data_IF_012998237994
#
_entry.id   IF_012998237994
#
_cell.length_a   1.000
_cell.length_b   1.000
_cell.length_c   1.000
_cell.angle_alpha   90.00
_cell.angle_beta   90.00
_cell.angle_gamma   90.00
#
_symmetry.space_group_name_H-M   'P 1'
#
loop_
_entity.id
_entity.type
_entity.pdbx_description
1 polymer ?
#
# COMPACT_ATOMS: atom_id res chain seq x y z
N UNK A 1 0.95 29.59 22.81
CA UNK A 1 1.14 28.55 22.01
C UNK A 1 1.55 27.08 23.23
N UNK A 2 2.79 27.29 23.84
CA UNK A 2 3.37 26.91 24.73
C UNK A 2 2.83 26.23 25.60
N UNK A 3 1.97 26.92 26.24
CA UNK A 3 1.73 26.68 27.58
C UNK A 3 -0.17 26.84 27.78
N UNK A 4 -0.80 26.41 26.51
CA UNK A 4 -1.95 26.29 26.24
C UNK A 4 -2.01 25.41 25.06
N UNK A 5 -1.81 25.93 23.99
CA UNK A 5 -1.92 24.90 22.30
C UNK A 5 -1.49 23.55 22.78
N UNK A 6 0.34 23.82 23.07
CA UNK A 6 0.59 22.47 22.73
C UNK A 6 0.36 21.05 24.15
N UNK A 7 -0.13 21.83 25.54
CA UNK A 7 -0.40 20.96 26.27
C UNK A 7 -1.50 20.43 26.06
N UNK A 8 -3.00 20.84 25.38
CA UNK A 8 -3.75 20.92 25.09
C UNK A 8 -3.97 19.60 23.71
N UNK A 9 -3.24 19.67 22.29
CA UNK A 9 -2.91 18.85 21.81
C UNK A 9 -1.96 17.67 22.53
N UNK A 10 -1.37 17.60 23.92
CA UNK A 10 -0.58 16.33 23.82
C UNK A 10 -1.52 15.37 24.42
N UNK A 11 -2.60 16.49 25.40
CA UNK A 11 -3.74 15.75 26.00
C UNK A 11 -4.91 15.06 25.53
N UNK A 12 -5.21 15.66 23.85
CA UNK A 12 -5.71 14.98 23.13
C UNK A 12 -5.43 14.64 22.52
N UNK A 13 -4.30 13.87 22.08
CA UNK A 13 -3.47 13.10 20.63
C UNK A 13 -2.62 11.99 21.15
N UNK A 14 -1.88 12.25 22.49
CA UNK A 14 -0.95 11.24 22.63
C UNK A 14 -1.63 10.75 24.35
N UNK A 15 -2.92 10.58 24.96
CA UNK A 15 -3.07 10.15 25.82
C UNK A 15 -4.00 9.08 25.61
N UNK A 16 -3.85 7.51 25.32
CA UNK A 16 -4.52 6.43 25.49
C UNK A 16 -5.76 6.71 25.52
N UNK A 17 -6.48 7.27 26.60
CA UNK A 17 -7.41 7.31 26.97
C UNK A 17 -8.86 8.20 26.52
N UNK A 18 -7.65 9.19 25.68
CA UNK A 18 -8.28 10.90 25.47
C UNK A 18 -8.39 10.68 23.70
N UNK A 19 -7.74 9.19 23.12
CA UNK A 19 -8.51 9.19 21.56
C UNK A 19 -9.20 7.99 20.99
N UNK A 20 -9.52 7.95 19.85
CA UNK A 20 -10.59 7.02 19.47
C UNK A 20 -9.62 5.30 19.36
N UNK A 21 -9.81 4.60 20.22
CA UNK A 21 -9.45 3.40 20.48
C UNK A 21 -9.50 2.51 19.21
N UNK A 22 -11.03 2.75 18.59
CA UNK A 22 -11.33 1.97 17.64
C UNK A 22 -10.36 1.98 16.54
N UNK A 23 -10.64 3.43 16.41
CA UNK A 23 -9.25 3.31 15.42
C UNK A 23 -7.98 3.52 15.43
N UNK A 24 -7.47 3.48 16.39
CA UNK A 24 -5.71 3.05 16.80
C UNK A 24 -6.42 1.23 16.40
N UNK A 25 -6.95 1.01 16.79
CA UNK A 25 -6.73 -0.58 17.00
C UNK A 25 -7.20 -1.63 15.36
N UNK A 26 -7.59 -0.42 14.42
CA UNK A 26 -7.84 -0.69 13.33
C UNK A 26 -6.72 0.10 12.40
N UNK A 27 -6.26 0.77 12.67
CA UNK A 27 -4.59 0.55 12.20
C UNK A 27 -3.76 0.03 12.17
N UNK A 28 -3.60 -0.75 14.15
CA UNK A 28 -2.75 -1.74 14.37
C UNK A 28 -3.08 -2.54 13.57
N UNK A 29 -3.85 -3.58 13.66
CA UNK A 29 -4.48 -4.50 12.44
C UNK A 29 -4.14 -4.62 10.92
N UNK A 30 -4.29 -2.87 10.47
CA UNK A 30 -3.90 -2.51 9.19
C UNK A 30 -2.46 -2.61 8.74
N UNK A 31 -1.65 -2.21 10.06
CA UNK A 31 -0.40 -2.32 10.14
C UNK A 31 0.30 -3.55 9.85
N UNK A 32 -0.10 -4.58 10.80
CA UNK A 32 0.01 -5.62 10.89
C UNK A 32 -0.54 -6.84 9.72
N UNK A 33 -1.16 -6.13 9.27
CA UNK A 33 -1.55 -7.18 8.20
C UNK A 33 -0.70 -6.55 6.87
N UNK A 34 -0.07 -5.56 6.68
CA UNK A 34 0.72 -5.23 5.61
C UNK A 34 2.35 -5.65 5.57
N UNK A 35 2.69 -5.52 7.21
CA UNK A 35 3.80 -6.39 7.54
C UNK A 35 3.88 -8.24 7.45
N UNK A 36 2.67 -8.11 7.84
CA UNK A 36 2.67 -10.46 7.28
C UNK A 36 2.31 -10.44 5.63
N UNK A 37 1.84 -9.45 5.05
CA UNK A 37 1.86 -9.64 3.55
C UNK A 37 3.38 -9.76 2.97
N UNK A 38 4.25 -9.01 3.56
CA UNK A 38 5.96 -8.67 3.41
C UNK A 38 6.40 -9.87 4.04
N UNK A 39 6.20 -10.25 4.60
CA UNK A 39 6.45 -12.08 5.48
C UNK A 39 6.48 -13.00 4.42
N UNK A 40 5.07 -12.88 3.95
CA UNK A 40 4.52 -13.60 3.28
C UNK A 40 5.12 -13.76 1.21
N UNK A 41 5.46 -12.33 0.92
CA UNK A 41 6.19 -11.88 -0.22
C UNK A 41 7.40 -13.53 -0.32
N UNK A 42 8.49 -13.23 0.74
CA UNK A 42 9.13 -13.89 0.34
C UNK A 42 9.39 -15.57 0.88
N UNK A 43 8.42 -15.85 2.06
CA UNK A 43 8.23 -17.47 1.88
C UNK A 43 7.30 -18.06 0.93
N UNK A 44 7.02 -17.23 -0.24
CA UNK A 44 6.01 -17.37 -1.61
C UNK A 44 7.17 -17.24 -2.77
N UNK A 45 8.31 -16.50 -2.93
CA UNK A 45 9.09 -16.52 -3.56
C UNK A 45 8.06 -15.07 -4.87
N UNK A 46 8.05 -13.77 -4.14
CA UNK A 46 7.65 -12.74 -4.82
C UNK A 46 8.35 -12.14 -4.15
N UNK A 47 8.19 -10.95 -5.12
CA UNK A 47 8.60 -9.05 -4.47
C UNK A 47 7.83 -8.31 -4.40
N UNK A 48 6.29 -8.94 -4.95
CA UNK A 48 5.45 -7.77 -4.93
C UNK A 48 4.25 -8.29 -4.87
N UNK A 49 3.05 -7.76 -4.35
CA UNK A 49 1.75 -8.11 -4.38
C UNK A 49 0.81 -6.49 -4.43
N UNK A 50 -0.24 -7.21 -5.35
CA UNK A 50 -1.07 -6.18 -5.34
C UNK A 50 -2.81 -6.81 -5.46
N UNK A 51 -3.08 -6.13 -4.40
CA UNK A 51 -4.67 -6.84 -4.00
C UNK A 51 -5.65 -6.44 -5.13
N UNK A 52 -6.62 -7.06 -5.58
CA UNK A 52 -7.80 -6.70 -5.84
C UNK A 52 -8.53 -5.65 -5.47
N UNK A 53 -8.69 -4.88 -6.25
CA UNK A 53 -9.94 -3.80 -5.35
C UNK A 53 -9.41 -2.31 -5.35
N UNK A 54 -8.06 -2.76 -5.36
CA UNK A 54 -7.28 -1.52 -4.66
C UNK A 54 -7.13 -0.36 -6.05
N UNK A 55 -7.29 1.06 -5.51
CA UNK A 55 -7.25 2.23 -6.53
C UNK A 55 -5.88 2.72 -6.55
N UNK A 56 -4.77 2.34 -7.49
CA UNK A 56 -3.71 2.74 -8.06
C UNK A 56 -3.68 4.15 -8.44
N UNK A 57 -4.56 4.83 -9.42
CA UNK A 57 -4.53 6.14 -9.71
C UNK A 57 -4.24 7.39 -8.63
N UNK A 58 -4.06 8.22 -8.72
CA UNK A 58 -3.84 8.97 -7.73
C UNK A 58 -4.56 10.24 -8.44
N UNK A 59 -5.70 11.11 -7.34
CA UNK A 59 -5.97 12.19 -7.91
C UNK A 59 -5.36 13.36 -8.85
N UNK A 60 -4.27 13.61 -8.56
CA UNK A 60 -3.43 14.34 -9.35
C UNK A 60 -2.39 14.15 -9.75
N UNK A 61 -1.08 15.30 -10.45
CA UNK A 61 0.58 14.37 -10.33
C UNK A 61 1.18 14.83 -9.16
N UNK A 62 0.32 16.03 -7.99
CA UNK A 62 1.15 15.97 -7.20
C UNK A 62 0.29 15.86 -5.60
N UNK A 63 -0.97 15.14 -6.27
CA UNK A 63 -1.97 14.30 -5.10
C UNK A 63 -1.24 13.01 -4.50
N UNK A 64 -1.18 12.95 -3.40
CA UNK A 64 -1.03 11.64 -3.31
C UNK A 64 -2.41 11.17 -2.46
N UNK A 65 -3.54 11.72 -2.77
CA UNK A 65 -4.92 11.13 -2.43
C UNK A 65 -5.05 9.69 -4.00
N UNK A 66 -5.91 8.68 -3.30
CA UNK A 66 -6.55 8.04 -4.28
C UNK A 66 -7.45 8.82 -5.48
N UNK A 67 -8.05 8.32 -6.68
CA UNK A 67 -8.14 9.04 -7.52
C UNK A 67 -9.57 8.51 -7.41
N UNK A 68 -10.83 9.85 -7.59
CA UNK A 68 -12.15 9.30 -7.26
C UNK A 68 -12.86 8.75 -8.08
N UNK A 69 -13.19 7.42 -7.67
CA UNK A 69 -14.53 6.88 -8.55
C UNK A 69 -13.09 6.32 -10.00
N UNK A 70 -11.46 5.71 -9.34
CA UNK A 70 -10.58 5.32 -9.84
C UNK A 70 -10.92 4.12 -10.05
N UNK A 71 -10.88 3.22 -11.71
CA UNK A 71 -10.49 1.80 -11.85
C UNK A 71 -9.87 0.71 -10.72
N UNK A 72 -10.52 0.00 -9.86
CA UNK A 72 -10.03 -1.04 -9.27
C UNK A 72 -9.37 -1.56 -10.18
N UNK A 73 -8.20 -2.16 -9.81
CA UNK A 73 -7.25 -3.01 -9.95
C UNK A 73 -8.00 -4.76 -9.87
N UNK A 74 -7.36 -5.33 -10.65
CA UNK A 74 -7.92 -6.32 -10.81
C UNK A 74 -7.03 -7.94 -11.47
N UNK A 75 -6.44 -8.47 -10.60
CA UNK A 75 -5.42 -9.66 -11.20
C UNK A 75 -5.53 -10.36 -12.36
N UNK A 76 -4.82 -10.35 -13.20
CA UNK A 76 -4.82 -11.66 -14.01
C UNK A 76 -4.95 -12.97 -13.17
N UNK A 77 -5.64 -14.11 -14.02
CA UNK A 77 -6.14 -15.22 -12.99
C UNK A 77 -5.17 -15.94 -13.10
N UNK A 78 -3.72 -16.39 -14.38
CA UNK A 78 -2.59 -16.57 -14.04
C UNK A 78 -1.02 -15.58 -13.04
N UNK A 79 -1.15 -15.00 -12.60
CA UNK A 79 -0.64 -13.93 -11.59
C UNK A 79 -1.64 -13.66 -10.15
N UNK A 80 -3.04 -14.67 -9.79
CA UNK A 80 -3.80 -14.31 -8.72
C UNK A 80 -3.60 -15.37 -7.61
N UNK A 81 -2.65 -14.78 -6.43
CA UNK A 81 -2.58 -15.37 -5.33
C UNK A 81 -3.54 -15.14 -4.24
N UNK A 82 -3.36 -16.03 -3.16
CA UNK A 82 -4.77 -15.98 -2.05
C UNK A 82 -2.91 -15.41 -1.01
N UNK A 83 -3.48 -14.86 0.23
CA UNK A 83 -3.21 -14.91 1.37
C UNK A 83 -4.18 -14.36 1.98
N UNK A 84 -3.71 -15.48 3.24
CA UNK A 84 -4.77 -14.91 4.52
C UNK A 84 -3.89 -14.33 5.64
N UNK A 85 -4.68 -13.29 5.76
CA UNK A 85 -4.12 -12.57 7.03
C UNK A 85 -4.74 -12.88 8.27
N UNK A 86 -3.42 -12.36 9.37
CA UNK A 86 -4.10 -12.59 10.68
C UNK A 86 -5.70 -11.93 10.91
N UNK A 87 -5.74 -10.36 10.61
CA UNK A 87 -6.57 -9.57 10.94
C UNK A 87 -7.48 -9.56 9.86
N UNK A 88 -7.83 -8.96 8.53
CA UNK A 88 -8.85 -9.16 7.39
C UNK A 88 -9.07 -10.12 7.10
N UNK A 89 -7.87 -11.48 7.42
CA UNK A 89 -8.54 -12.39 6.34
C UNK A 89 -8.18 -13.12 5.29
N UNK A 90 -8.77 -13.71 4.19
CA UNK A 90 -8.53 -14.24 3.04
C UNK A 90 -8.43 -13.12 1.83
N UNK A 91 -7.44 -12.66 1.63
CA UNK A 91 -7.65 -11.95 -0.14
C UNK A 91 -6.89 -12.37 -0.69
N UNK A 92 -7.00 -11.80 -2.14
CA UNK A 92 -6.70 -12.30 -3.75
C UNK A 92 -5.95 -11.03 -3.93
N UNK A 93 -4.99 -11.46 -4.61
CA UNK A 93 -4.52 -10.17 -5.60
C UNK A 93 -3.37 -10.90 -7.01
N UNK A 94 -2.69 -10.28 -7.09
CA UNK A 94 -1.44 -10.39 -8.11
C UNK A 94 0.14 -10.55 -7.23
N UNK A 95 0.07 -11.70 -7.31
CA UNK A 95 1.53 -11.99 -7.07
C UNK A 95 2.58 -11.60 -8.11
N UNK A 96 3.79 -10.93 -7.73
CA UNK A 96 4.67 -10.68 -8.63
C UNK A 96 5.65 -11.44 -8.11
N UNK A 97 6.64 -12.26 -8.99
CA UNK A 97 7.32 -13.81 -8.59
C UNK A 97 8.95 -13.06 -9.07
N UNK A 98 9.43 -13.34 -7.95
CA UNK A 98 11.07 -13.42 -8.31
C UNK A 98 11.50 -13.37 -10.04
N UNK A 99 12.50 -12.70 -10.22
CA UNK A 99 13.04 -12.45 -11.31
C UNK A 99 12.68 -11.38 -12.22
N UNK A 100 12.45 -11.91 -13.87
CA UNK A 100 12.17 -10.01 -14.49
C UNK A 100 10.63 -10.49 -15.07
N UNK A 101 9.93 -8.93 -14.73
CA UNK A 101 8.76 -9.20 -14.88
C UNK A 101 8.64 -7.85 -15.81
N UNK A 102 7.95 -8.36 -16.88
CA UNK A 102 7.64 -6.62 -17.70
C UNK A 102 6.33 -6.47 -17.79
N UNK A 103 5.73 -5.36 -18.13
CA UNK A 103 5.17 -4.42 -18.19
C UNK A 103 4.80 -3.87 -19.35
N UNK A 104 3.94 -4.39 -20.04
CA UNK A 104 4.02 -3.65 -21.61
C UNK A 104 1.93 -3.23 -21.56
N UNK A 105 2.16 -2.42 -22.93
CA UNK A 105 1.22 -1.63 -23.21
C UNK A 105 1.09 -0.25 -23.94
N UNK A 106 0.07 0.06 -24.50
CA UNK A 106 0.52 1.35 -25.02
C UNK A 106 0.04 2.35 -24.26
N UNK A 107 0.65 3.42 -25.10
CA UNK A 107 0.47 4.81 -24.41
C UNK A 107 -0.83 5.06 -23.02
N UNK A 108 -0.53 5.69 -21.97
CA UNK A 108 -1.93 6.15 -21.39
C UNK A 108 -2.40 5.00 -20.98
N UNK A 109 -1.73 3.25 -21.20
CA UNK A 109 -2.77 2.27 -20.15
C UNK A 109 -2.40 2.18 -19.20
N UNK A 110 -2.11 3.75 -17.91
CA UNK A 110 -1.61 2.62 -16.50
C UNK A 110 -0.39 1.73 -16.46
N UNK A 111 0.59 1.84 -17.23
CA UNK A 111 1.63 0.90 -17.06
C UNK A 111 2.47 2.01 -15.90
N UNK A 112 2.73 3.46 -15.63
CA UNK A 112 3.06 3.92 -14.81
C UNK A 112 2.80 4.15 -13.68
N UNK A 113 1.42 3.88 -13.65
CA UNK A 113 0.33 3.71 -12.66
C UNK A 113 0.31 2.81 -11.77
N UNK A 114 0.76 1.18 -12.60
CA UNK A 114 1.03 0.11 -11.41
C UNK A 114 2.38 0.05 -11.04
N UNK A 115 3.63 0.11 -12.16
CA UNK A 115 5.18 0.52 -11.49
C UNK A 115 4.92 1.68 -10.26
N UNK A 116 4.18 2.81 -10.17
CA UNK A 116 4.58 3.73 -9.05
C UNK A 116 3.98 3.09 -8.05
N UNK A 117 2.78 2.46 -7.80
CA UNK A 117 2.27 1.62 -6.63
C UNK A 117 2.96 0.41 -6.51
N UNK A 118 3.55 -0.52 -6.82
CA UNK A 118 4.71 -1.18 -6.61
C UNK A 118 5.77 -0.56 -5.84
N UNK A 119 6.19 0.62 -6.65
CA UNK A 119 7.55 1.52 -6.07
C UNK A 119 7.59 1.68 -4.35
N UNK A 120 6.42 2.52 -4.24
CA UNK A 120 5.76 3.21 -3.21
C UNK A 120 5.17 1.85 -2.33
N UNK A 121 4.91 0.63 -2.65
CA UNK A 121 4.73 -0.55 -2.19
C UNK A 121 5.52 -1.13 -0.53
N UNK A 122 6.93 -0.05 -0.85
CA UNK A 122 8.42 -0.39 0.26
C UNK A 122 7.86 -0.17 1.63
N UNK A 123 6.56 1.03 1.52
CA UNK A 123 6.07 1.91 2.74
C UNK A 123 4.71 1.25 3.13
N UNK A 124 4.29 1.20 4.39
CA UNK A 124 3.04 0.84 4.82
C UNK A 124 2.09 2.37 4.41
N UNK A 125 1.00 1.86 3.75
CA UNK A 125 0.07 2.69 3.44
C UNK A 125 -0.99 3.29 4.65
N UNK A 126 -2.02 4.30 4.40
CA UNK A 126 -3.19 4.51 5.79
C UNK A 126 -4.15 4.14 4.97
N UNK A 127 -5.53 3.97 5.95
CA UNK A 127 -6.60 3.57 5.61
C UNK A 127 -7.28 4.36 4.47
N UNK A 128 -7.81 4.07 3.71
CA UNK A 128 -8.32 4.95 2.40
C UNK A 128 -7.14 5.45 1.56
N UNK A 129 -5.81 4.90 1.27
CA UNK A 129 -5.36 5.36 0.66
C UNK A 129 -5.35 4.24 -0.78
N UNK A 130 -6.13 3.54 -0.72
CA UNK A 130 -6.35 2.68 -1.96
C UNK A 130 -5.11 1.82 -2.06
N UNK A 131 -3.98 1.61 -1.57
CA UNK A 131 -2.91 1.01 -1.57
C UNK A 131 -2.12 0.12 -0.41
N UNK A 132 -3.26 0.23 0.47
CA UNK A 132 -3.34 -0.49 1.86
C UNK A 132 -2.12 -2.38 1.89
N UNK A 133 -2.91 -2.47 0.77
CA UNK A 133 -2.60 -3.63 0.34
C UNK A 133 -2.02 -3.87 -1.00
N UNK A 134 -1.18 -3.05 -1.29
CA UNK A 134 0.17 -3.22 -2.31
C UNK A 134 1.40 -3.19 -1.77
N UNK A 135 2.12 -3.90 -1.58
CA UNK A 135 3.50 -4.49 -0.89
C UNK A 135 4.32 -5.08 -2.02
N UNK A 136 5.74 -4.49 -1.18
CA UNK A 136 6.70 -4.65 -2.21
C UNK A 136 7.89 -5.31 -1.42
N UNK A 137 8.81 -6.04 -1.64
CA UNK A 137 10.40 -6.50 -0.55
C UNK A 137 10.39 -4.95 -0.25
N UNK A 138 10.95 -4.84 0.94
CA UNK A 138 11.21 -3.43 1.76
C UNK A 138 12.76 -2.91 0.84
N UNK A 139 13.84 -4.01 0.16
CA UNK A 139 14.83 -3.73 -0.26
C UNK A 139 14.82 -2.90 -2.09
N UNK A 140 13.85 -2.70 -2.73
CA UNK A 140 13.21 -2.41 -3.80
C UNK A 140 13.37 -1.18 -4.35
N UNK A 141 14.67 -1.22 -5.40
CA UNK A 141 14.91 0.90 -5.43
C UNK A 141 13.98 0.67 -6.58
N UNK A 142 13.71 2.05 -7.15
CA UNK A 142 13.66 2.20 -8.61
C UNK A 142 14.59 2.83 -8.98
N UNK A 143 15.36 2.56 -10.10
CA UNK A 143 16.21 3.10 -10.75
C UNK A 143 16.16 4.16 -11.89
N UNK A 144 16.63 5.48 -12.46
CA UNK A 144 16.39 6.64 -13.23
C UNK A 144 17.81 6.98 -13.66
N UNK A 145 17.75 7.39 -14.78
CA UNK A 145 18.84 8.46 -14.95
C UNK A 145 18.67 9.87 -14.46
N UNK A 146 19.49 10.15 -14.02
CA UNK A 146 19.51 11.72 -13.40
C UNK A 146 20.81 11.95 -14.11
N UNK A 147 20.87 13.83 -14.56
CA UNK A 147 21.60 14.94 -15.02
C UNK A 147 22.26 15.49 -13.84
N UNK A 148 23.34 15.15 -14.48
CA UNK A 148 24.37 15.48 -13.23
C UNK A 148 24.99 17.03 -13.16
#
# INVERSE_FOLDING_TARGET
ILYSVIPSIIENTLIYQNINKEKLIERINLVEDQEYIRSELKNKGLIAFVTNGSILPRESGVSSKPLRNGKKFESPKNLEVELNLPNKGLIKGMGVKEGITLIVGGGYHGKSTILNAIELGVYIHIEGDGREFVITDNTAVKVRAEDG
#
